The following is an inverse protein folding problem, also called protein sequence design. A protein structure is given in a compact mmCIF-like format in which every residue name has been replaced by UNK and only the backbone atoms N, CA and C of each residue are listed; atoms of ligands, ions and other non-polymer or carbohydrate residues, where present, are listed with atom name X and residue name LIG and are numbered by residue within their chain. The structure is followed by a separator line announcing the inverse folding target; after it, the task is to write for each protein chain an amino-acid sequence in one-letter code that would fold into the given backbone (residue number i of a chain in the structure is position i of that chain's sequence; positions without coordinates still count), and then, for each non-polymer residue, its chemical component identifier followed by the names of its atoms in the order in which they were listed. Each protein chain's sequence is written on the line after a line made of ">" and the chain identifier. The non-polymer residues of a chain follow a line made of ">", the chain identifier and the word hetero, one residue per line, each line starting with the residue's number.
data_IF_817184673926
#
_entry.id   IF_817184673926
#
_cell.length_a   1.000
_cell.length_b   1.000
_cell.length_c   1.000
_cell.angle_alpha   90.00
_cell.angle_beta   90.00
_cell.angle_gamma   90.00
#
_symmetry.space_group_name_H-M   'P 1'
#
loop_
_entity.id
_entity.type
_entity.pdbx_description
1 polymer ?
#
# COMPACT_ATOMS: atom_id res chain seq x y z
N UNK A 1 -45.43 -50.27 2.44
CA UNK A 1 -43.73 -50.39 3.22
C UNK A 1 -43.38 -48.33 2.35
N UNK A 2 -43.10 -48.23 4.03
CA UNK A 2 -43.16 -46.66 4.66
C UNK A 2 -42.48 -45.88 3.96
N UNK A 3 -43.07 -45.21 2.75
CA UNK A 3 -42.13 -43.50 2.75
C UNK A 3 -42.13 -42.72 4.02
N UNK A 4 -42.22 -42.97 5.22
CA UNK A 4 -42.37 -42.15 6.63
C UNK A 4 -41.07 -43.08 7.30
N UNK A 5 -40.58 -43.95 7.27
CA UNK A 5 -39.37 -44.36 7.75
C UNK A 5 -38.19 -44.35 7.05
N UNK A 6 -38.03 -43.54 6.07
CA UNK A 6 -36.75 -42.91 5.41
C UNK A 6 -36.42 -41.37 5.73
N UNK A 7 -37.57 -40.80 6.29
CA UNK A 7 -37.21 -39.12 6.48
C UNK A 7 -37.20 -39.11 7.99
N UNK A 8 -37.41 -40.13 9.11
CA UNK A 8 -36.88 -40.16 10.50
C UNK A 8 -35.57 -40.28 10.49
N UNK A 9 -34.83 -41.00 9.32
CA UNK A 9 -33.40 -41.88 9.71
C UNK A 9 -32.86 -40.05 9.25
N UNK A 10 -33.03 -39.32 8.44
CA UNK A 10 -32.19 -38.67 7.60
C UNK A 10 -32.11 -37.08 8.33
N UNK A 11 -32.84 -37.22 9.40
CA UNK A 11 -33.51 -36.06 10.75
C UNK A 11 -32.44 -35.86 10.73
N UNK A 12 -31.52 -37.16 11.79
CA UNK A 12 -30.67 -37.07 12.51
C UNK A 12 -29.46 -36.89 12.06
N UNK A 13 -29.11 -37.19 11.14
CA UNK A 13 -27.60 -36.41 10.45
C UNK A 13 -27.96 -35.13 9.72
N UNK A 14 -28.82 -34.83 9.73
CA UNK A 14 -29.28 -33.00 9.24
C UNK A 14 -28.49 -32.43 10.47
N UNK A 15 -29.20 -32.70 11.74
CA UNK A 15 -28.73 -32.46 12.96
C UNK A 15 -27.69 -32.28 13.53
N UNK A 16 -26.89 -33.01 13.26
CA UNK A 16 -25.27 -33.31 13.82
C UNK A 16 -24.23 -32.44 12.37
N UNK A 17 -24.56 -32.21 11.12
CA UNK A 17 -24.17 -31.55 10.56
C UNK A 17 -24.10 -30.04 10.44
N UNK A 18 -25.42 -29.28 11.25
CA UNK A 18 -25.78 -28.21 11.53
C UNK A 18 -24.99 -27.19 12.68
N UNK A 19 -24.74 -28.48 13.48
CA UNK A 19 -23.84 -27.89 15.08
C UNK A 19 -22.31 -28.97 14.66
N UNK A 20 -21.75 -28.97 13.56
CA UNK A 20 -20.11 -29.26 12.90
C UNK A 20 -20.25 -27.84 12.38
N UNK A 21 -21.27 -27.49 11.56
CA UNK A 21 -20.66 -26.17 10.96
C UNK A 21 -21.27 -24.56 11.39
N UNK A 22 -21.52 -24.77 12.69
CA UNK A 22 -21.98 -23.49 13.72
C UNK A 22 -20.51 -23.65 14.36
N UNK A 23 -19.87 -24.51 14.86
CA UNK A 23 -18.81 -24.61 15.46
C UNK A 23 -17.59 -24.64 14.91
N UNK A 24 -17.39 -24.25 13.35
CA UNK A 24 -16.34 -23.94 12.12
C UNK A 24 -16.30 -22.35 11.66
N UNK A 25 -17.89 -21.46 11.97
CA UNK A 25 -17.95 -20.40 11.80
C UNK A 25 -17.68 -19.33 12.87
N UNK A 26 -17.05 -19.90 14.25
CA UNK A 26 -16.86 -19.22 15.16
C UNK A 26 -15.44 -18.40 15.14
N UNK A 27 -14.46 -19.68 14.08
CA UNK A 27 -13.27 -19.27 14.35
C UNK A 27 -12.81 -18.54 13.44
N UNK A 28 -13.53 -17.92 12.76
CA UNK A 28 -12.60 -17.09 11.36
C UNK A 28 -13.31 -15.44 11.85
N UNK A 29 -13.15 -15.37 12.99
CA UNK A 29 -13.40 -14.22 13.65
C UNK A 29 -12.55 -13.42 14.48
N UNK A 30 -11.62 -14.06 14.75
CA UNK A 30 -10.66 -13.70 16.22
C UNK A 30 -8.58 -13.76 14.98
N UNK A 31 -8.76 -13.38 14.37
CA UNK A 31 -7.54 -12.34 14.05
C UNK A 31 -7.33 -11.16 13.29
N UNK A 32 -7.74 -10.58 13.59
CA UNK A 32 -7.45 -8.97 14.08
C UNK A 32 -6.39 -8.53 14.79
N UNK A 33 -4.98 -8.45 14.13
CA UNK A 33 -4.13 -7.77 15.14
C UNK A 33 -2.70 -8.01 14.22
N UNK A 34 -1.97 -7.44 13.50
CA UNK A 34 -0.61 -8.30 13.17
C UNK A 34 0.25 -7.37 12.36
N UNK A 35 0.16 -6.09 12.38
CA UNK A 35 1.49 -4.63 11.64
C UNK A 35 0.34 -3.96 10.43
N UNK A 36 -0.25 -3.71 10.51
CA UNK A 36 -0.08 -2.66 8.84
C UNK A 36 1.04 -2.47 8.37
N UNK A 37 1.15 -2.64 6.72
CA UNK A 37 2.49 -1.82 6.40
C UNK A 37 1.87 -0.18 6.30
N UNK A 38 3.58 -0.04 7.09
CA UNK A 38 4.16 1.86 7.10
C UNK A 38 4.79 1.88 6.28
N UNK A 39 4.87 2.69 5.73
CA UNK A 39 5.74 3.54 5.12
C UNK A 39 6.18 5.06 4.94
N UNK A 40 7.64 5.62 5.33
CA UNK A 40 8.03 7.08 5.70
C UNK A 40 8.44 7.47 4.14
N UNK A 41 7.69 8.75 4.18
CA UNK A 41 7.80 9.45 2.94
C UNK A 41 8.03 10.86 3.25
N UNK A 42 8.47 11.68 2.41
CA UNK A 42 8.72 12.73 1.77
C UNK A 42 8.30 13.98 0.63
N UNK A 43 7.61 14.65 0.76
CA UNK A 43 7.17 15.38 -0.04
C UNK A 43 7.21 16.90 -0.65
N UNK A 44 7.16 17.88 -1.53
CA UNK A 44 7.26 18.67 -2.23
C UNK A 44 5.98 19.25 -2.99
N UNK A 45 5.34 20.64 -2.46
CA UNK A 45 4.01 20.71 -3.18
C UNK A 45 4.45 22.04 -3.99
N UNK A 46 4.29 21.63 -5.80
CA UNK A 46 4.68 23.30 -6.18
C UNK A 46 3.06 23.07 -7.08
N UNK A 47 2.83 24.33 -7.48
CA UNK A 47 2.15 24.80 -8.42
C UNK A 47 2.23 24.66 -9.31
N UNK A 48 3.44 24.59 -10.29
CA UNK A 48 3.51 24.59 -11.49
C UNK A 48 4.32 23.18 -12.53
N UNK A 49 4.55 23.02 -13.14
CA UNK A 49 4.83 21.78 -14.05
C UNK A 49 6.54 21.87 -13.96
N UNK A 50 6.73 22.98 -14.61
CA UNK A 50 8.17 23.73 -14.92
C UNK A 50 8.95 23.73 -13.34
N UNK A 51 8.37 24.03 -11.96
CA UNK A 51 9.13 24.06 -10.78
C UNK A 51 9.33 22.51 -10.38
N UNK A 52 8.13 21.64 -10.77
CA UNK A 52 8.49 20.24 -10.28
C UNK A 52 9.47 19.75 -11.05
N UNK A 53 9.93 19.41 -12.50
CA UNK A 53 10.61 19.51 -12.92
C UNK A 53 11.84 19.81 -13.23
N UNK A 54 12.09 21.23 -12.87
CA UNK A 54 13.44 22.20 -12.70
C UNK A 54 13.86 21.14 -11.17
N UNK A 55 13.10 21.18 -9.88
CA UNK A 55 13.73 20.32 -8.95
C UNK A 55 13.76 18.43 -9.29
N UNK A 56 13.55 18.11 -9.86
CA UNK A 56 13.63 16.86 -10.18
C UNK A 56 14.67 16.52 -10.56
N UNK A 57 15.01 17.63 -11.94
CA UNK A 57 16.18 17.56 -12.73
C UNK A 57 17.61 17.87 -11.47
N UNK A 58 17.23 18.70 -10.41
CA UNK A 58 17.92 19.02 -9.65
C UNK A 58 18.91 17.14 -8.79
N UNK A 59 17.71 17.01 -8.47
CA UNK A 59 17.59 16.21 -7.51
C UNK A 59 18.24 14.64 -8.22
N UNK A 60 17.79 14.18 -9.66
CA UNK A 60 18.25 13.14 -10.09
C UNK A 60 20.12 13.54 -10.38
N UNK A 61 20.82 14.66 -10.44
CA UNK A 61 21.72 14.65 -9.75
C UNK A 61 22.70 13.99 -8.61
N UNK A 62 21.90 13.44 -7.75
CA UNK A 62 22.31 12.75 -6.82
C UNK A 62 21.84 12.02 -6.55
N UNK A 63 22.93 10.62 -5.88
CA UNK A 63 22.36 8.98 -6.25
C UNK A 63 21.38 8.93 -5.25
N UNK A 64 20.21 8.12 -5.87
CA UNK A 64 18.76 7.76 -5.15
C UNK A 64 19.07 7.23 -3.69
N UNK A 65 18.46 7.66 -2.67
CA UNK A 65 18.38 7.32 -1.42
C UNK A 65 20.24 7.53 -0.54
N UNK A 66 20.71 8.54 -1.07
CA UNK A 66 21.89 9.19 -0.93
C UNK A 66 21.54 10.36 0.41
N UNK A 67 22.25 10.22 1.41
CA UNK A 67 22.32 11.18 2.25
C UNK A 67 22.40 12.64 1.54
N UNK A 68 22.81 13.11 0.68
CA UNK A 68 22.98 14.19 -0.31
C UNK A 68 21.47 14.57 -0.81
N UNK A 69 21.18 13.20 -1.50
CA UNK A 69 19.55 13.26 -1.84
C UNK A 69 18.57 13.84 -0.93
N UNK A 70 18.67 13.44 0.23
CA UNK A 70 17.73 13.66 1.55
C UNK A 70 18.14 14.44 1.62
N UNK A 71 19.15 15.12 1.85
CA UNK A 71 19.19 16.47 2.32
C UNK A 71 19.21 17.70 1.49
N UNK A 72 19.49 17.73 0.68
CA UNK A 72 18.97 18.48 -1.23
C UNK A 72 17.03 18.28 -0.99
N UNK A 73 16.67 17.49 -0.80
CA UNK A 73 15.29 17.00 -0.69
C UNK A 73 14.61 18.20 0.43
N UNK A 74 14.86 18.03 1.53
CA UNK A 74 14.60 18.22 2.57
C UNK A 74 15.07 20.15 2.52
N UNK A 75 16.22 20.89 1.72
CA UNK A 75 16.49 21.94 1.98
C UNK A 75 15.11 22.65 0.81
N UNK A 76 15.25 21.79 -0.44
CA UNK A 76 14.62 22.48 -1.38
C UNK A 76 12.87 22.46 -1.06
N UNK A 77 12.37 21.24 0.33
CA UNK A 77 11.15 21.05 0.54
C UNK A 77 10.58 22.63 1.44
N UNK A 78 11.76 22.62 2.18
CA UNK A 78 11.92 24.62 3.31
C UNK A 78 11.55 25.43 1.99
N UNK A 79 12.60 25.79 1.05
CA UNK A 79 12.74 26.25 0.29
C UNK A 79 11.11 26.49 -0.51
N UNK A 80 10.85 25.48 -1.17
CA UNK A 80 9.77 25.85 -2.97
C UNK A 80 8.42 25.09 -1.99
N UNK A 81 8.20 24.60 -1.02
CA UNK A 81 7.05 23.92 -0.95
C UNK A 81 6.80 24.53 -0.46
N UNK A 82 4.85 24.19 -0.61
CA UNK A 82 3.57 25.30 -0.90
C UNK A 82 2.65 24.34 0.51
N UNK A 83 3.25 22.87 1.31
CA UNK A 83 2.42 22.53 2.21
C UNK A 83 3.25 22.88 2.99
N UNK A 84 1.88 23.07 4.20
CA UNK A 84 2.66 24.10 5.50
C UNK A 84 3.35 22.77 6.51
N UNK A 85 3.29 21.35 6.08
CA UNK A 85 4.64 20.37 6.10
C UNK A 85 5.58 20.88 5.76
N UNK A 86 6.15 20.88 4.85
CA UNK A 86 6.85 21.70 4.05
C UNK A 86 7.57 22.31 5.16
N UNK A 87 7.33 23.68 5.54
CA UNK A 87 8.00 24.36 6.48
C UNK A 87 8.81 23.82 7.72
N UNK A 88 7.97 23.06 8.16
CA UNK A 88 7.80 22.44 9.85
C UNK A 88 8.94 20.74 9.71
N UNK A 89 9.54 20.69 8.75
CA UNK A 89 10.11 19.13 8.26
C UNK A 89 10.66 18.60 7.77
N UNK A 90 10.62 20.02 6.55
CA UNK A 90 11.34 19.48 5.14
C UNK A 90 11.20 18.53 4.21
N UNK A 91 9.42 18.62 4.65
CA UNK A 91 8.29 17.82 3.61
C UNK A 91 8.31 16.20 4.07
N UNK A 92 8.96 16.19 5.36
CA UNK A 92 8.88 14.82 5.93
C UNK A 92 7.33 14.41 6.58
N UNK A 93 6.81 13.65 6.16
CA UNK A 93 5.37 13.29 6.22
C UNK A 93 5.11 12.21 8.05
N UNK A 94 6.52 11.70 8.17
CA UNK A 94 6.47 10.50 9.29
C UNK A 94 6.23 9.18 8.82
N UNK A 95 6.48 8.08 9.13
CA UNK A 95 5.14 7.17 9.11
C UNK A 95 3.43 6.94 9.10
N UNK A 96 2.99 6.59 8.10
CA UNK A 96 1.85 6.59 7.80
C UNK A 96 1.74 4.53 7.20
N UNK A 97 0.31 4.51 7.14
CA UNK A 97 0.10 2.98 6.38
C UNK A 97 -0.43 3.07 5.04
N UNK A 98 -1.07 2.30 4.76
CA UNK A 98 -1.59 2.54 2.96
C UNK A 98 -3.34 3.26 3.83
N UNK A 99 -3.73 3.94 2.53
CA UNK A 99 -4.93 4.18 2.53
C UNK A 99 -5.38 5.52 3.18
N UNK A 100 -4.04 5.81 3.81
CA UNK A 100 -3.98 7.22 4.89
C UNK A 100 -3.97 8.36 4.10
N UNK A 101 -3.30 7.64 3.29
CA UNK A 101 -2.95 8.98 1.78
C UNK A 101 -3.97 9.43 0.24
N UNK A 102 -3.91 10.28 -0.21
CA UNK A 102 -4.49 9.92 -1.51
C UNK A 102 -3.87 8.99 -2.32
N UNK A 103 -5.03 8.12 -3.27
CA UNK A 103 -4.90 7.14 -3.59
C UNK A 103 -3.63 7.29 -4.74
N UNK A 104 -3.30 8.17 -5.70
CA UNK A 104 -2.18 8.18 -6.72
C UNK A 104 -0.86 8.31 -5.53
N UNK A 105 -0.81 9.17 -4.34
CA UNK A 105 0.34 9.24 -3.18
C UNK A 105 0.88 8.04 -2.97
N UNK A 106 -0.30 7.11 -2.10
CA UNK A 106 -0.48 5.93 -1.86
C UNK A 106 0.43 4.86 -2.62
N UNK A 107 -0.42 4.41 -4.13
CA UNK A 107 0.04 3.82 -4.79
C UNK A 107 1.99 4.02 -5.19
N UNK A 108 2.66 5.42 -5.41
CA UNK A 108 3.81 5.31 -5.50
C UNK A 108 4.54 4.98 -4.39
N UNK A 109 3.94 5.55 -3.10
CA UNK A 109 4.90 5.29 -2.05
C UNK A 109 5.15 3.79 -1.70
N UNK A 110 3.77 2.99 -1.76
CA UNK A 110 3.91 1.79 -1.81
C UNK A 110 3.93 0.66 -2.84
N UNK A 111 3.99 1.01 -3.94
CA UNK A 111 4.18 0.15 -5.04
C UNK A 111 5.46 0.71 -5.71
N UNK A 112 6.47 1.67 -5.87
CA UNK A 112 7.68 2.31 -6.19
C UNK A 112 8.93 1.93 -5.68
N UNK A 113 10.14 2.03 -5.98
CA UNK A 113 11.44 1.61 -5.06
C UNK A 113 11.33 2.71 -4.37
N UNK A 114 11.93 2.04 -2.96
CA UNK A 114 12.08 2.99 -1.66
C UNK A 114 13.92 3.96 -2.61
N UNK A 115 14.01 5.10 -1.98
CA UNK A 115 14.60 5.81 -2.51
C UNK A 115 15.29 6.61 -3.46
N UNK A 116 13.74 6.51 -4.49
CA UNK A 116 13.53 6.64 -5.32
C UNK A 116 12.63 8.12 -5.34
N UNK A 117 12.95 8.94 -6.46
CA UNK A 117 11.92 10.27 -6.19
C UNK A 117 10.94 10.03 -7.49
N UNK A 118 9.79 10.24 -7.35
CA UNK A 118 8.31 10.04 -8.14
C UNK A 118 7.65 11.71 -8.15
N UNK A 119 7.18 12.22 -9.42
CA UNK A 119 6.62 13.40 -9.43
C UNK A 119 5.28 12.70 -9.08
N UNK A 120 3.99 13.45 -8.67
CA UNK A 120 2.89 13.10 -8.38
C UNK A 120 1.82 13.89 -9.16
N UNK A 121 0.86 13.87 -10.00
CA UNK A 121 0.18 15.01 -10.19
C UNK A 121 -1.23 15.02 -9.33
N UNK A 122 -1.80 16.06 -8.46
CA UNK A 122 -2.87 15.68 -7.73
C UNK A 122 -3.66 17.34 -7.81
N UNK A 123 -5.13 17.07 -6.95
CA UNK A 123 -5.96 18.43 -7.72
C UNK A 123 -5.14 19.50 -6.43
N UNK A 124 -4.32 19.56 -5.64
CA UNK A 124 -3.41 21.14 -5.22
C UNK A 124 -2.47 20.84 -6.24
N UNK A 125 -1.95 20.50 -7.18
CA UNK A 125 -0.69 20.73 -7.91
C UNK A 125 0.10 19.58 -8.00
N UNK A 126 1.24 19.98 -8.23
CA UNK A 126 2.41 18.79 -8.26
C UNK A 126 3.31 18.28 -6.85
N UNK A 127 3.45 17.07 -6.70
CA UNK A 127 3.96 16.91 -5.68
C UNK A 127 5.55 16.02 -5.98
N UNK A 128 6.30 16.01 -5.65
CA UNK A 128 7.56 15.52 -5.61
C UNK A 128 7.26 14.48 -4.10
N UNK A 129 7.30 12.99 -3.90
CA UNK A 129 7.29 12.15 -3.23
C UNK A 129 8.67 11.59 -3.31
N UNK A 130 9.31 11.45 -2.19
CA UNK A 130 10.67 10.44 -1.77
C UNK A 130 10.39 9.60 -1.01
N UNK A 131 10.49 8.36 -1.47
CA UNK A 131 10.09 7.40 -0.08
C UNK A 131 11.37 6.96 0.20
N UNK A 132 11.78 7.26 1.80
CA UNK A 132 12.44 7.05 2.88
C UNK A 132 12.90 5.52 3.58
N UNK A 133 11.82 5.37 3.72
CA UNK A 133 11.43 3.86 4.44
C UNK A 133 10.46 2.83 4.01
N UNK A 134 10.11 1.69 3.78
CA UNK A 134 9.39 1.01 3.66
C UNK A 134 9.10 -0.19 5.00
N UNK A 135 8.32 -0.39 5.59
CA UNK A 135 8.15 -1.31 6.75
C UNK A 135 7.07 -2.54 6.44
N UNK A 136 7.13 -3.46 5.88
CA UNK A 136 6.16 -3.89 5.76
C UNK A 136 6.66 -5.94 7.04
N UNK A 137 5.63 -5.53 7.69
CA UNK A 137 5.26 -6.70 8.54
C UNK A 137 5.17 -8.28 7.55
N UNK A 138 5.10 -8.21 6.38
CA UNK A 138 4.60 -9.63 6.23
C UNK A 138 6.08 -9.49 4.53
N UNK A 139 6.82 -8.99 4.43
CA UNK A 139 7.79 -8.93 3.60
C UNK A 139 8.93 -10.36 3.67
N UNK A 140 8.56 -11.43 4.67
CA UNK A 140 9.28 -12.78 4.55
C UNK A 140 7.52 -13.66 3.39
N UNK A 141 7.27 -13.01 2.43
CA UNK A 141 6.76 -13.75 1.26
C UNK A 141 6.08 -12.74 0.24
N UNK A 142 6.86 -13.87 -1.47
CA UNK A 142 6.69 -13.16 -2.47
C UNK A 142 6.98 -11.80 -3.14
N UNK A 143 8.49 -12.53 -3.40
CA UNK A 143 8.71 -12.23 -4.92
C UNK A 143 9.08 -13.24 -5.51
N UNK A 144 8.02 -13.75 -6.29
CA UNK A 144 7.65 -14.69 -7.19
C UNK A 144 6.77 -13.96 -8.38
N UNK A 145 6.98 -13.08 -9.08
CA UNK A 145 6.89 -13.12 -10.41
C UNK A 145 5.43 -13.22 -10.44
N UNK A 146 4.36 -12.52 -10.88
CA UNK A 146 2.91 -12.60 -11.28
C UNK A 146 4.09 -11.41 -12.76
N UNK A 147 3.46 -12.66 -13.69
CA UNK A 147 2.25 -12.70 -14.68
C UNK A 147 1.81 -13.73 -15.44
N UNK A 148 0.09 -13.38 -16.24
CA UNK A 148 -0.67 -14.24 -17.02
C UNK A 148 -1.34 -15.23 -16.69
N UNK A 149 -2.72 -14.51 -15.74
CA UNK A 149 -4.07 -15.04 -16.45
C UNK A 149 -3.47 -15.24 -17.69
N UNK A 150 -3.78 -16.78 -18.02
CA UNK A 150 -4.10 -17.05 -19.46
C UNK A 150 -5.36 -17.92 -19.30
N UNK A 151 -6.11 -18.11 -19.52
CA UNK A 151 -7.81 -18.39 -19.35
C UNK A 151 -7.43 -19.48 -20.69
N UNK A 152 -8.59 -20.88 -20.27
CA UNK A 152 -9.42 -21.82 -21.14
C UNK A 152 -8.34 -23.08 -21.72
N UNK A 153 -9.43 -24.24 -21.54
CA UNK A 153 -9.86 -25.13 -22.38
C UNK A 153 -8.72 -25.95 -22.86
N UNK A 154 -8.43 -27.34 -22.93
CA UNK A 154 -9.72 -28.38 -23.12
C UNK A 154 -8.95 -29.77 -22.64
N UNK A 155 -9.59 -30.66 -22.37
CA UNK A 155 -9.45 -32.06 -22.38
C UNK A 155 -9.19 -32.30 -23.76
N UNK A 156 -8.12 -33.14 -24.28
CA UNK A 156 -8.88 -35.51 -24.38
C UNK A 156 -7.19 -36.30 -23.99
#
# INVERSE_FOLDING_TARGET
>A
MDLWSEIEKNMKWIALAAVVLFAIFSVVSSWGGGGGVSASASHILVSTEDEVDDLLAQLLKTDDGSDAQLKLFADLAKAHSKCPSGSRGGGALGSFGRGQMVPEFDKVVFEEAVGKIHKVKTQFGWHLVLTTKRTDPTADKTTADDPAEADDKKEL
#
